data_IF_159119265089
#
_entry.id   IF_159119265089
#
_cell.length_a   1.000
_cell.length_b   1.000
_cell.length_c   1.000
_cell.angle_alpha   90.00
_cell.angle_beta   90.00
_cell.angle_gamma   90.00
#
_symmetry.space_group_name_H-M   'P 1'
#
loop_
_entity.id
_entity.type
_entity.pdbx_description
1 polymer ?
#
# COMPACT_ATOMS: atom_id res chain seq x y z
N UNK A 1 23.68 -56.29 -30.25
CA UNK A 1 22.67 -56.77 -29.03
C UNK A 1 22.81 -54.70 -28.33
N UNK A 2 21.49 -54.54 -28.03
CA UNK A 2 21.94 -53.01 -27.72
C UNK A 2 20.51 -53.45 -26.78
N UNK A 3 21.18 -52.39 -25.71
CA UNK A 3 19.71 -52.98 -24.18
C UNK A 3 18.62 -51.64 -24.43
N UNK A 4 17.71 -52.12 -23.87
CA UNK A 4 16.14 -51.48 -23.88
C UNK A 4 16.34 -50.22 -23.10
N UNK A 5 15.99 -49.09 -23.71
CA UNK A 5 15.89 -47.76 -23.15
C UNK A 5 14.74 -47.75 -21.97
N UNK A 6 15.26 -47.49 -20.93
CA UNK A 6 13.88 -46.95 -19.50
C UNK A 6 12.89 -46.29 -19.79
N UNK A 7 11.76 -46.19 -19.75
CA UNK A 7 10.57 -45.68 -19.58
C UNK A 7 10.68 -44.17 -19.25
N UNK A 8 9.96 -42.91 -19.85
CA UNK A 8 9.67 -41.96 -19.35
C UNK A 8 9.06 -41.55 -17.74
N UNK A 9 9.55 -41.30 -16.95
CA UNK A 9 9.19 -40.48 -15.65
C UNK A 9 8.05 -39.74 -15.80
N UNK A 10 6.84 -40.42 -15.81
CA UNK A 10 5.22 -39.64 -15.63
C UNK A 10 5.74 -39.35 -13.74
N UNK A 11 5.61 -37.76 -14.15
CA UNK A 11 5.45 -37.08 -12.97
C UNK A 11 3.73 -37.42 -12.12
N UNK A 12 3.49 -38.32 -11.36
CA UNK A 12 2.16 -38.46 -10.56
C UNK A 12 2.10 -37.25 -10.19
N UNK A 13 0.62 -36.49 -10.96
CA UNK A 13 -0.04 -35.54 -10.17
C UNK A 13 -0.29 -35.90 -8.85
N UNK A 14 0.03 -34.52 -8.15
CA UNK A 14 -0.29 -35.00 -6.58
C UNK A 14 -2.00 -34.81 -6.27
N UNK A 15 -2.37 -35.78 -5.48
CA UNK A 15 -3.62 -36.19 -5.36
C UNK A 15 -4.36 -35.00 -4.96
N UNK A 16 -5.74 -34.47 -5.21
CA UNK A 16 -6.59 -33.42 -4.48
C UNK A 16 -7.25 -34.86 -3.20
N UNK A 17 -6.84 -33.86 -1.80
CA UNK A 17 -7.14 -34.70 -0.87
C UNK A 17 -8.24 -33.15 0.00
N UNK A 18 -9.23 -33.68 -0.24
CA UNK A 18 -10.04 -32.92 1.01
C UNK A 18 -10.48 -33.90 2.09
N UNK A 19 -10.23 -33.81 3.32
CA UNK A 19 -11.27 -34.17 4.23
C UNK A 19 -10.88 -33.77 5.48
N UNK A 20 -12.01 -33.07 6.20
CA UNK A 20 -11.76 -31.50 7.54
C UNK A 20 -10.89 -32.43 8.51
N UNK A 21 -10.27 -31.41 9.44
CA UNK A 21 -10.01 -31.03 10.62
C UNK A 21 -10.42 -29.31 11.08
N UNK A 22 -10.60 -29.14 12.19
CA UNK A 22 -10.58 -27.94 12.92
C UNK A 22 -9.43 -26.83 13.26
N UNK A 23 -8.58 -27.45 12.79
CA UNK A 23 -7.09 -26.98 13.13
C UNK A 23 -6.43 -25.96 11.77
N UNK A 24 -6.81 -25.80 10.69
CA UNK A 24 -6.58 -24.76 9.72
C UNK A 24 -6.86 -23.45 10.26
N UNK A 25 -7.06 -23.16 11.23
CA UNK A 25 -7.17 -21.44 11.74
C UNK A 25 -6.29 -21.23 12.38
N UNK A 26 -4.94 -21.36 12.83
CA UNK A 26 -3.98 -21.02 13.38
C UNK A 26 -2.46 -21.04 12.47
N UNK A 27 -2.50 -21.00 11.38
CA UNK A 27 -1.69 -20.50 10.67
C UNK A 27 -2.04 -19.51 9.13
N UNK A 28 -2.59 -18.86 9.47
CA UNK A 28 -3.27 -17.54 7.99
C UNK A 28 -1.97 -16.92 8.52
N UNK A 29 -1.06 -17.14 7.77
CA UNK A 29 0.49 -15.88 7.26
C UNK A 29 0.06 -14.94 7.30
N UNK A 30 0.65 -14.30 7.17
CA UNK A 30 0.32 -12.31 6.48
C UNK A 30 0.44 -12.24 5.07
N UNK A 31 -0.57 -11.23 5.12
CA UNK A 31 -0.85 -10.81 3.70
C UNK A 31 0.62 -9.69 3.51
N UNK A 32 1.21 -9.88 2.01
CA UNK A 32 2.45 -8.98 1.58
C UNK A 32 2.00 -8.47 0.76
N UNK A 33 1.93 -7.09 0.47
CA UNK A 33 2.00 -6.31 -0.80
C UNK A 33 3.30 -6.03 -0.89
N UNK A 34 3.87 -6.43 -2.31
CA UNK A 34 5.69 -5.95 -2.32
C UNK A 34 6.00 -6.32 -3.64
N UNK A 35 6.43 -4.79 -3.92
CA UNK A 35 7.69 -5.29 -5.41
C UNK A 35 8.71 -6.44 -5.25
N UNK A 36 8.94 -6.32 -4.02
CA UNK A 36 10.67 -6.81 -4.13
C UNK A 36 10.31 -8.25 -3.10
N UNK A 37 9.35 -8.95 -3.70
CA UNK A 37 8.34 -10.39 -2.98
C UNK A 37 9.63 -11.43 -3.18
N UNK A 38 10.95 -11.25 -3.83
CA UNK A 38 11.91 -12.99 -3.28
C UNK A 38 12.81 -12.56 -2.10
N UNK A 39 13.23 -10.99 -1.71
CA UNK A 39 13.80 -10.59 -0.89
C UNK A 39 12.79 -10.69 0.49
N UNK A 40 11.97 -9.77 0.08
CA UNK A 40 10.72 -9.89 1.67
C UNK A 40 10.65 -11.10 2.49
N UNK A 41 10.24 -12.51 0.96
CA UNK A 41 9.64 -13.43 1.59
C UNK A 41 10.96 -14.03 2.40
N UNK A 42 12.51 -14.00 1.60
CA UNK A 42 13.31 -14.73 2.50
C UNK A 42 13.74 -14.07 3.88
N UNK A 43 13.71 -12.96 3.66
CA UNK A 43 13.70 -12.10 4.96
C UNK A 43 12.59 -12.18 5.88
N UNK A 44 11.27 -12.61 5.62
CA UNK A 44 10.29 -12.67 7.23
C UNK A 44 10.26 -14.33 7.24
N UNK A 45 10.73 -15.53 5.81
CA UNK A 45 10.69 -16.81 6.67
C UNK A 45 11.50 -17.13 7.26
N UNK A 46 12.99 -16.42 6.94
CA UNK A 46 14.38 -16.27 8.19
C UNK A 46 14.26 -15.71 9.65
N UNK A 47 12.80 -15.05 9.88
CA UNK A 47 12.39 -14.62 11.12
C UNK A 47 11.18 -16.02 11.53
N UNK A 48 10.72 -16.84 10.65
CA UNK A 48 9.58 -17.64 10.85
C UNK A 48 8.36 -17.25 10.92
N UNK A 49 8.54 -16.38 10.05
CA UNK A 49 7.02 -15.54 9.49
C UNK A 49 6.71 -16.06 8.23
N UNK A 50 5.92 -17.09 8.24
CA UNK A 50 4.83 -17.65 6.90
C UNK A 50 4.15 -16.09 6.11
N UNK A 51 4.51 -16.29 4.59
CA UNK A 51 3.66 -15.34 4.49
C UNK A 51 2.91 -15.72 2.88
N UNK A 52 1.83 -14.86 2.48
CA UNK A 52 1.25 -14.95 1.16
C UNK A 52 1.27 -13.77 0.97
N UNK A 53 1.97 -14.01 -0.54
CA UNK A 53 2.18 -12.16 -1.55
C UNK A 53 0.67 -12.14 -2.11
N UNK A 54 0.08 -11.00 -1.85
CA UNK A 54 -0.97 -10.43 -2.41
C UNK A 54 -0.60 -9.31 -3.96
N UNK A 55 -1.21 -9.92 -5.03
CA UNK A 55 -0.54 -9.15 -5.85
C UNK A 55 -2.30 -7.61 -6.23
N UNK A 56 -1.85 -6.58 -6.08
CA UNK A 56 -2.54 -5.41 -6.41
C UNK A 56 -3.08 -5.87 -8.20
N UNK A 57 -5.04 -5.82 -8.12
CA UNK A 57 -5.28 -5.99 -9.44
C UNK A 57 -5.27 -4.80 -10.45
N UNK A 58 -5.49 -4.97 -11.65
CA UNK A 58 -5.67 -3.84 -12.52
C UNK A 58 -7.81 -3.57 -13.08
N UNK A 59 -7.96 -2.40 -11.86
CA UNK A 59 -8.96 -2.79 -11.78
C UNK A 59 -10.01 -2.68 -10.45
N UNK A 60 -11.13 -2.58 -10.36
CA UNK A 60 -11.80 -2.24 -9.10
C UNK A 60 -12.96 -3.90 -8.96
N UNK A 61 -12.29 -4.44 -7.55
CA UNK A 61 -11.55 -4.10 -6.45
C UNK A 61 -9.97 -4.28 -6.91
N UNK A 62 -9.12 -3.51 -6.72
CA UNK A 62 -7.53 -3.65 -6.88
C UNK A 62 -7.02 -4.76 -5.71
N UNK A 63 -7.71 -4.92 -4.39
CA UNK A 63 -7.39 -5.61 -3.39
C UNK A 63 -8.18 -6.43 -3.20
N UNK A 64 -7.62 -8.10 -3.17
CA UNK A 64 -8.26 -9.57 -3.12
C UNK A 64 -8.93 -9.28 -1.71
N UNK A 65 -9.83 -9.93 -0.76
CA UNK A 65 -10.28 -10.35 0.44
C UNK A 65 -8.81 -10.76 1.05
N UNK A 66 -8.39 -10.15 1.86
CA UNK A 66 -6.89 -9.95 2.37
C UNK A 66 -7.33 -10.25 4.45
N UNK A 67 -6.48 -11.23 4.32
CA UNK A 67 -6.85 -11.34 6.05
C UNK A 67 -5.92 -11.23 7.25
N UNK A 68 -6.00 -10.69 8.21
CA UNK A 68 -4.78 -9.82 8.89
C UNK A 68 -3.62 -10.55 9.26
N UNK A 69 -2.69 -10.03 10.00
CA UNK A 69 -2.53 -8.81 9.21
C UNK A 69 -1.54 -8.30 8.33
N UNK A 70 -1.44 -7.40 7.44
CA UNK A 70 -1.10 -6.57 6.20
C UNK A 70 0.12 -6.06 6.40
N UNK A 71 0.94 -6.48 5.98
CA UNK A 71 2.96 -5.88 5.27
C UNK A 71 2.00 -5.35 4.00
N UNK A 72 2.56 -4.05 4.52
CA UNK A 72 2.09 -3.06 2.49
C UNK A 72 4.01 -2.68 3.29
N UNK A 73 4.55 -3.36 1.96
CA UNK A 73 5.93 -2.97 1.59
C UNK A 73 6.17 -1.77 0.77
N UNK A 74 6.00 -0.45 0.67
CA UNK A 74 6.36 1.00 0.30
C UNK A 74 7.30 1.09 -0.37
N UNK A 75 8.67 0.45 -0.03
CA UNK A 75 9.69 0.35 -0.66
C UNK A 75 9.75 0.13 -2.51
N UNK A 76 10.35 1.06 -3.16
CA UNK A 76 10.15 0.65 -4.76
C UNK A 76 8.80 0.76 -5.00
N UNK A 77 7.55 0.85 -4.39
CA UNK A 77 6.32 1.20 -4.99
C UNK A 77 5.89 2.84 -5.90
N UNK A 78 5.54 2.59 -6.69
CA UNK A 78 4.94 4.02 -6.87
C UNK A 78 4.47 4.55 -6.71
N UNK A 79 3.98 6.36 -6.37
CA UNK A 79 3.07 6.35 -5.55
C UNK A 79 2.02 6.74 -6.00
N UNK A 80 1.78 6.35 -7.54
CA UNK A 80 0.19 5.92 -7.58
C UNK A 80 -0.29 5.00 -7.47
N UNK A 81 0.27 3.89 -7.21
CA UNK A 81 0.09 2.14 -6.37
C UNK A 81 -0.37 2.06 -5.09
N UNK A 82 0.83 3.18 -4.20
CA UNK A 82 0.26 3.39 -3.29
C UNK A 82 -0.74 3.80 -2.79
N UNK A 83 -0.96 5.27 -3.43
CA UNK A 83 -2.01 6.08 -3.30
C UNK A 83 -3.30 5.43 -3.15
N UNK A 84 -3.53 4.42 -4.07
CA UNK A 84 -4.38 3.83 -4.32
C UNK A 84 -4.66 2.66 -3.69
N UNK A 85 -3.83 2.10 -3.65
CA UNK A 85 -3.92 0.59 -2.30
C UNK A 85 -4.28 1.68 -1.16
N UNK A 86 -3.72 2.68 -0.55
CA UNK A 86 -4.02 3.01 0.81
C UNK A 86 -5.54 3.84 0.91
N UNK A 87 -5.72 3.94 -0.63
CA UNK A 87 -7.45 4.38 -0.80
C UNK A 87 -8.19 3.50 -0.68
N UNK A 88 -8.16 2.20 -0.98
CA UNK A 88 -8.66 1.24 -1.05
C UNK A 88 -9.16 0.19 0.62
N UNK A 89 -7.64 0.20 1.09
CA UNK A 89 -7.74 0.09 2.41
C UNK A 89 -8.59 1.20 3.14
N UNK A 90 -8.87 2.04 3.08
CA UNK A 90 -9.97 3.09 4.02
C UNK A 90 -11.49 2.04 4.20
N UNK A 91 -11.62 1.34 2.91
CA UNK A 91 -13.25 0.74 2.99
C UNK A 91 -12.73 -0.59 3.69
N UNK A 92 -12.06 -1.57 4.02
CA UNK A 92 -11.78 -2.61 3.97
C UNK A 92 -11.54 -2.66 5.69
N UNK A 93 -12.36 -2.34 6.54
CA UNK A 93 -12.51 -2.08 8.16
C UNK A 93 -11.59 -3.49 8.72
N UNK A 94 -11.05 -2.88 9.87
CA UNK A 94 -10.29 -3.93 10.86
C UNK A 94 -8.93 -4.64 9.86
N UNK A 95 -8.34 -4.42 9.40
CA UNK A 95 -6.97 -4.79 9.06
C UNK A 95 -5.93 -4.44 9.36
N UNK A 96 -5.14 -4.53 10.74
CA UNK A 96 -3.66 -3.64 11.03
C UNK A 96 -2.83 -3.73 9.50
N UNK A 97 -2.41 -2.35 9.32
CA UNK A 97 -1.55 -2.61 8.03
C UNK A 97 -0.21 -2.20 8.74
N UNK A 98 0.67 -2.85 8.34
CA UNK A 98 1.95 -2.19 8.47
C UNK A 98 2.64 -1.88 7.23
N UNK A 99 3.33 -0.96 7.48
CA UNK A 99 4.30 -0.53 6.11
C UNK A 99 5.51 -0.34 6.17
N UNK A 100 6.32 -0.50 5.37
CA UNK A 100 7.65 -0.86 5.23
C UNK A 100 7.88 0.23 4.45
N UNK A 101 8.64 1.44 5.03
CA UNK A 101 9.50 2.62 4.30
C UNK A 101 10.36 2.57 4.05
N UNK A 102 11.44 3.24 3.16
CA UNK A 102 12.91 3.81 3.14
C UNK A 102 13.00 4.62 3.66
N UNK A 103 14.49 4.74 4.42
CA UNK A 103 14.94 5.83 5.21
C UNK A 103 14.63 7.30 4.21
N UNK A 104 14.87 7.34 3.37
CA UNK A 104 15.18 8.63 2.58
C UNK A 104 13.76 8.83 1.27
N UNK A 105 12.61 8.29 2.24
CA UNK A 105 11.31 8.51 1.30
C UNK A 105 10.26 9.25 1.93
N UNK A 106 10.99 10.70 1.68
CA UNK A 106 10.03 11.83 2.37
C UNK A 106 8.26 12.02 2.45
N UNK A 107 7.99 12.09 1.29
CA UNK A 107 7.10 11.88 -0.06
C UNK A 107 6.53 10.88 1.06
N UNK A 108 6.80 9.87 0.63
CA UNK A 108 6.06 8.34 0.79
C UNK A 108 5.50 8.45 2.49
N UNK A 109 6.50 8.95 3.57
CA UNK A 109 6.25 8.84 4.96
C UNK A 109 4.61 9.40 4.89
N UNK A 110 4.70 10.53 4.45
CA UNK A 110 3.59 11.82 4.32
C UNK A 110 2.30 10.95 3.96
N UNK A 111 2.62 10.15 2.97
CA UNK A 111 1.55 9.35 2.29
C UNK A 111 0.66 8.29 3.34
N UNK A 112 1.88 7.48 4.26
CA UNK A 112 1.41 6.63 4.95
C UNK A 112 0.65 7.44 6.64
N UNK A 113 1.18 7.96 6.61
CA UNK A 113 0.58 9.52 7.49
C UNK A 113 -0.90 9.66 7.69
N UNK A 114 -1.36 9.93 6.28
CA UNK A 114 -2.69 10.27 5.79
C UNK A 114 -3.46 8.69 5.98
N UNK A 115 -3.17 7.65 5.92
CA UNK A 115 -3.67 6.41 5.55
C UNK A 115 -4.16 6.22 7.00
N UNK A 116 -5.83 5.75 7.17
CA UNK A 116 -5.83 5.76 8.89
C UNK A 116 -5.93 3.89 8.93
N UNK A 117 -6.25 3.37 7.61
CA UNK A 117 -5.80 1.66 7.63
C UNK A 117 -4.12 1.82 8.45
N UNK A 118 -3.17 2.52 8.26
CA UNK A 118 -1.72 2.02 8.63
C UNK A 118 -1.62 2.60 9.95
N UNK A 119 -1.27 1.03 11.07
CA UNK A 119 -0.97 1.64 12.33
C UNK A 119 0.54 1.70 12.85
N UNK A 120 1.44 1.00 11.91
CA UNK A 120 2.78 1.24 12.30
C UNK A 120 3.64 1.42 10.59
N UNK A 121 4.43 2.25 10.89
CA UNK A 121 5.73 2.35 10.02
C UNK A 121 6.95 1.75 10.42
N UNK A 122 7.53 1.55 9.71
CA UNK A 122 8.82 0.64 9.82
C UNK A 122 9.88 1.04 9.01
N UNK A 123 10.54 1.25 9.13
CA UNK A 123 12.18 2.25 8.34
C UNK A 123 12.19 0.27 7.53
N UNK A 124 12.77 0.00 6.59
CA UNK A 124 13.05 -0.85 6.00
C UNK A 124 14.43 -1.63 6.57
N UNK A 125 15.57 -1.19 7.09
CA UNK A 125 16.60 -1.42 7.63
C UNK A 125 16.46 -1.80 9.08
N UNK A 126 15.52 -1.72 9.67
CA UNK A 126 14.65 -2.35 10.93
C UNK A 126 15.52 -4.08 10.74
N UNK A 127 16.15 -4.81 11.98
CA UNK A 127 16.39 -5.99 12.28
C UNK A 127 15.26 -6.94 11.91
N UNK A 128 14.88 -8.40 11.15
CA UNK A 128 14.20 -8.80 10.63
C UNK A 128 13.08 -9.87 12.14
N UNK A 129 14.15 -9.46 13.00
CA UNK A 129 13.38 -9.86 14.22
C UNK A 129 12.74 -8.68 15.10
N UNK A 130 12.45 -7.58 15.08
CA UNK A 130 11.76 -6.91 15.24
C UNK A 130 10.73 -6.34 14.21
N UNK A 131 10.99 -6.90 12.90
CA UNK A 131 9.28 -6.96 11.98
C UNK A 131 8.59 -7.94 12.60
N UNK A 132 8.78 -9.21 12.55
CA UNK A 132 8.54 -10.22 12.89
C UNK A 132 7.55 -9.74 14.46
N UNK A 133 8.18 -9.11 15.44
CA UNK A 133 7.73 -9.07 16.63
C UNK A 133 6.68 -7.92 16.10
N UNK A 134 6.60 -7.35 15.37
CA UNK A 134 5.65 -6.26 15.34
C UNK A 134 4.36 -6.99 14.11
N UNK A 135 4.74 -7.43 13.59
CA UNK A 135 4.00 -8.69 12.46
C UNK A 135 3.00 -9.52 13.57
N UNK A 136 3.28 -9.79 14.69
CA UNK A 136 2.70 -10.77 15.72
C UNK A 136 2.30 -10.06 17.03
N UNK A 137 2.50 -8.84 16.88
CA UNK A 137 1.45 -7.80 17.91
C UNK A 137 0.22 -7.57 17.09
N UNK A 138 0.69 -7.58 15.65
CA UNK A 138 -0.28 -7.07 15.00
C UNK A 138 -2.07 -6.73 15.12
N UNK A 139 -2.20 -8.28 15.30
CA UNK A 139 -3.59 -8.72 15.79
C UNK A 139 -4.22 -7.78 16.88
N UNK A 140 -3.10 -7.79 18.04
CA UNK A 140 -3.40 -7.28 19.33
C UNK A 140 -3.62 -6.07 19.46
N UNK A 141 -2.56 -5.11 18.28
CA UNK A 141 -3.33 -3.69 17.77
C UNK A 141 -4.64 -3.18 17.15
N UNK A 142 -4.99 -4.08 16.41
CA UNK A 142 -6.13 -4.31 15.53
C UNK A 142 -7.12 -4.25 16.57
N UNK A 143 -7.45 -5.39 17.97
CA UNK A 143 -8.16 -6.15 18.60
C UNK A 143 -8.20 -4.88 19.41
N UNK A 144 -7.20 -3.85 19.96
CA UNK A 144 -7.33 -2.79 21.22
C UNK A 144 -7.84 -1.67 20.52
N UNK A 145 -8.57 -1.53 19.18
CA UNK A 145 -9.31 -0.40 18.86
C UNK A 145 -8.19 0.87 19.25
N UNK A 146 -6.79 0.72 18.92
CA UNK A 146 -5.77 2.20 19.23
C UNK A 146 -6.60 3.21 18.02
N UNK A 147 -7.07 3.74 18.39
CA UNK A 147 -7.59 4.76 17.83
C UNK A 147 -6.81 5.90 17.89
N UNK A 148 -5.51 5.66 17.39
CA UNK A 148 -4.29 6.65 17.34
C UNK A 148 -4.55 7.07 15.84
N UNK A 149 -5.18 7.98 16.06
CA UNK A 149 -5.00 9.30 14.72
C UNK A 149 -3.33 9.12 13.83
N UNK A 150 -2.69 8.58 14.28
CA UNK A 150 -1.28 8.63 14.01
C UNK A 150 -0.84 7.11 13.76
N UNK A 151 0.01 6.87 12.76
CA UNK A 151 0.75 5.46 13.02
C UNK A 151 1.66 5.72 14.13
N UNK A 152 2.62 4.52 14.37
CA UNK A 152 3.93 4.78 15.24
C UNK A 152 4.85 4.77 13.70
N UNK A 153 6.09 5.02 14.60
CA UNK A 153 7.01 5.27 13.38
C UNK A 153 8.47 4.53 14.38
N UNK A 154 8.86 3.78 13.57
CA UNK A 154 9.52 2.72 14.16
C UNK A 154 11.07 2.76 13.15
N UNK A 155 11.96 2.98 13.83
CA UNK A 155 13.33 3.29 13.15
C UNK A 155 13.73 4.69 12.13
N UNK A 156 12.40 5.13 11.88
CA UNK A 156 12.09 5.76 10.84
C UNK A 156 11.76 7.64 11.68
N UNK A 157 11.78 8.57 10.95
CA UNK A 157 11.13 10.19 11.73
C UNK A 157 9.59 10.26 10.94
N UNK A 158 8.88 10.56 11.93
CA UNK A 158 7.56 11.07 11.69
C UNK A 158 7.75 11.99 10.89
N UNK A 159 6.95 12.30 9.50
CA UNK A 159 7.12 13.73 8.86
C UNK A 159 5.95 14.75 9.40
N UNK A 160 7.11 16.37 9.22
CA UNK A 160 6.95 16.99 10.53
C UNK A 160 5.34 17.77 9.78
N UNK A 161 5.01 17.86 8.32
CA UNK A 161 4.17 18.95 7.90
C UNK A 161 2.68 17.51 7.50
N UNK A 162 1.81 17.99 8.37
CA UNK A 162 0.20 16.84 8.17
C UNK A 162 0.35 17.29 6.80
N UNK A 163 -0.26 16.94 6.00
CA UNK A 163 -1.10 16.92 4.34
C UNK A 163 -2.96 16.65 5.18
N UNK A 164 -3.54 17.97 3.93
CA UNK A 164 -5.03 17.59 4.14
C UNK A 164 -5.28 16.90 4.26
N UNK A 165 -6.55 15.98 4.91
CA UNK A 165 -7.52 15.05 4.82
C UNK A 165 -7.63 14.41 3.69
N UNK A 166 -7.93 15.13 3.15
CA UNK A 166 -8.60 15.03 1.50
C UNK A 166 -7.33 14.83 0.68
N UNK A 167 -5.98 14.83 0.89
CA UNK A 167 -5.14 14.56 0.37
C UNK A 167 -5.53 12.98 -0.39
N UNK A 168 -5.36 12.56 0.05
CA UNK A 168 -5.41 10.80 -0.69
C UNK A 168 -6.45 10.69 -1.48
N UNK A 169 -7.58 11.16 -1.09
CA UNK A 169 -9.10 11.43 -2.29
C UNK A 169 -8.61 12.36 -3.44
N UNK A 170 -7.81 13.40 -3.04
CA UNK A 170 -7.56 14.16 -4.41
C UNK A 170 -6.42 13.72 -4.99
N UNK A 171 -5.49 12.57 -4.81
CA UNK A 171 -4.68 12.27 -5.22
C UNK A 171 -5.23 10.84 -5.97
N UNK A 172 -5.76 10.28 -5.51
CA UNK A 172 -6.60 9.29 -6.20
C UNK A 172 -7.58 9.53 -6.98
N UNK A 173 -8.16 10.39 -7.17
CA UNK A 173 -8.59 11.02 -8.40
C UNK A 173 -7.79 11.49 -9.11
N UNK A 174 -6.78 12.23 -9.15
CA UNK A 174 -5.73 12.39 -10.34
C UNK A 174 -4.93 10.97 -11.08
N UNK A 175 -4.97 10.09 -10.68
CA UNK A 175 -4.12 9.02 -10.64
C UNK A 175 -4.37 8.62 -12.51
N UNK A 176 -5.82 8.92 -13.02
CA UNK A 176 -5.97 8.51 -14.64
C UNK A 176 -5.16 9.42 -15.60
N UNK A 177 -4.91 10.65 -15.02
CA UNK A 177 -4.43 11.52 -15.95
C UNK A 177 -2.59 11.50 -16.17
N UNK A 178 -2.32 10.73 -15.68
CA UNK A 178 -1.16 10.36 -15.45
C UNK A 178 -1.00 8.92 -16.95
N UNK A 179 -2.14 8.75 -16.91
CA UNK A 179 -1.88 7.80 -18.38
C UNK A 179 -3.16 7.15 -19.51
N UNK A 180 -4.06 8.41 -18.98
CA UNK A 180 -5.15 8.68 -20.03
C UNK A 180 -5.73 10.12 -20.56
N UNK A 181 -4.97 10.11 -21.97
CA UNK A 181 -5.19 12.02 -21.89
C UNK A 181 -6.83 12.65 -22.11
N UNK A 182 -7.75 11.36 -22.30
CA UNK A 182 -9.02 11.85 -21.92
C UNK A 182 -9.87 11.93 -20.77
N UNK A 183 -9.25 11.81 -19.97
CA UNK A 183 -9.57 11.79 -18.07
C UNK A 183 -10.14 12.84 -18.30
N UNK A 184 -11.82 13.14 -17.84
CA UNK A 184 -12.07 14.27 -17.13
C UNK A 184 -12.57 14.40 -15.78
N UNK A 185 -12.61 15.79 -15.44
CA UNK A 185 -12.09 16.40 -13.75
C UNK A 185 -14.15 15.57 -13.63
N UNK A 186 -15.11 15.39 -14.33
CA UNK A 186 -16.38 14.95 -13.43
C UNK A 186 -16.25 13.25 -13.32
N UNK A 187 -15.35 12.71 -14.31
CA UNK A 187 -14.89 10.79 -13.82
C UNK A 187 -14.12 11.09 -12.14
N UNK A 188 -13.20 12.01 -12.48
CA UNK A 188 -12.36 11.97 -11.12
C UNK A 188 -12.94 12.43 -9.96
N UNK A 189 -14.43 13.35 -9.99
CA UNK A 189 -14.68 13.57 -9.03
C UNK A 189 -16.11 12.42 -8.48
N UNK A 190 -16.29 11.70 -9.32
CA UNK A 190 -17.47 10.71 -9.32
C UNK A 190 -16.68 9.33 -8.77
N UNK A 191 -15.73 9.61 -9.20
CA UNK A 191 -14.81 7.68 -8.74
C UNK A 191 -14.34 8.35 -7.13
N UNK A 192 -13.94 9.17 -6.65
CA UNK A 192 -13.94 9.72 -5.06
C UNK A 192 -15.25 9.89 -4.26
N UNK A 193 -16.47 9.97 -5.08
CA UNK A 193 -18.13 10.66 -4.95
C UNK A 193 -18.66 11.84 -4.10
N UNK A 194 -17.15 12.57 -5.08
CA UNK A 194 -17.86 13.99 -4.54
C UNK A 194 -18.19 15.07 -5.66
N UNK A 195 -18.50 16.06 -5.41
CA UNK A 195 -19.21 17.08 -6.33
C UNK A 195 -17.55 17.33 -7.29
N UNK A 196 -17.53 18.03 -8.81
CA UNK A 196 -16.55 18.63 -8.95
C UNK A 196 -16.01 19.75 -8.61
N UNK A 197 -16.99 20.55 -8.23
CA UNK A 197 -16.81 22.05 -7.00
C UNK A 197 -15.68 21.39 -6.17
N UNK A 198 -16.17 20.15 -5.12
CA UNK A 198 -15.69 20.07 -4.11
C UNK A 198 -14.30 19.37 -4.44
N UNK A 199 -14.20 18.63 -5.54
CA UNK A 199 -12.59 18.03 -6.45
C UNK A 199 -12.01 19.50 -6.05
N UNK A 200 -12.13 20.31 -6.88
CA UNK A 200 -11.23 21.69 -6.95
C UNK A 200 -11.33 22.30 -5.82
N UNK A 201 -12.02 22.11 -4.81
CA UNK A 201 -11.79 22.64 -3.15
C UNK A 201 -10.62 21.96 -2.95
N UNK A 202 -10.35 20.62 -2.76
CA UNK A 202 -9.43 19.56 -2.69
C UNK A 202 -8.30 19.78 -3.30
N UNK A 203 -8.34 19.94 -4.70
CA UNK A 203 -6.71 20.33 -5.28
C UNK A 203 -6.50 21.61 -5.08
N UNK A 204 -7.68 22.51 -4.18
CA UNK A 204 -6.82 23.97 -4.33
C UNK A 204 -6.14 23.72 -2.80
N UNK A 205 -6.83 23.40 -2.25
CA UNK A 205 -5.69 22.94 -0.57
C UNK A 205 -4.81 21.98 -0.72
N UNK A 206 -4.94 21.27 -1.55
CA UNK A 206 -3.88 20.04 -1.75
C UNK A 206 -2.67 21.24 -2.20
N UNK A 207 -2.82 21.99 -3.11
CA UNK A 207 -1.83 22.61 -3.91
C UNK A 207 -1.04 23.71 -3.21
N UNK A 208 -2.22 24.06 -2.00
CA UNK A 208 -1.47 25.30 -1.37
C UNK A 208 -0.67 24.90 -0.10
N UNK A 209 -0.95 23.69 0.70
CA UNK A 209 -0.34 22.95 1.41
C UNK A 209 0.90 22.45 1.11
N UNK A 210 1.20 21.95 -0.41
CA UNK A 210 2.26 21.69 -1.40
C UNK A 210 3.25 22.88 -1.42
N UNK A 211 3.15 24.04 -1.54
CA UNK A 211 3.95 25.16 -2.07
C UNK A 211 3.85 25.01 -3.81
N UNK A 212 2.63 24.57 -4.63
CA UNK A 212 2.33 24.88 -5.89
C UNK A 212 1.56 25.60 -6.20
N UNK A 213 2.39 26.92 -6.85
CA UNK A 213 1.58 27.73 -7.73
C UNK A 213 0.68 27.77 -8.60
N UNK A 214 -0.74 28.25 -8.36
CA UNK A 214 -1.48 28.66 -9.38
C UNK A 214 -1.20 28.42 -10.93
N UNK A 215 -1.97 27.55 -11.38
CA UNK A 215 -1.82 27.68 -13.44
C UNK A 215 -2.65 28.70 -13.41
N UNK A 216 -2.22 29.32 -14.70
CA UNK A 216 -2.70 30.25 -15.36
C UNK A 216 -3.99 29.64 -15.68
N UNK A 217 -3.62 28.74 -16.73
CA UNK A 217 -4.60 27.80 -17.45
C UNK A 217 -5.11 26.26 -17.03
N UNK A 218 -6.13 25.90 -16.51
CA UNK A 218 -6.50 24.41 -15.73
C UNK A 218 -5.85 23.04 -17.11
N UNK A 219 -4.57 22.60 -16.64
CA UNK A 219 -4.35 21.38 -17.33
C UNK A 219 -4.40 20.15 -16.24
N UNK A 220 -5.10 19.64 -16.11
CA UNK A 220 -5.34 18.24 -15.09
C UNK A 220 -4.06 17.63 -14.85
N UNK A 221 -3.29 17.12 -16.24
CA UNK A 221 -2.50 16.36 -16.15
C UNK A 221 -1.08 17.23 -15.50
N UNK A 222 -0.82 18.32 -16.37
CA UNK A 222 0.27 19.09 -15.50
C UNK A 222 0.16 19.31 -13.89
N UNK A 223 -1.35 19.46 -13.77
CA UNK A 223 -1.38 19.72 -12.13
C UNK A 223 -1.58 18.21 -11.32
N UNK A 224 -1.47 17.23 -12.07
CA UNK A 224 -1.19 16.00 -11.18
C UNK A 224 0.70 15.76 -11.20
N UNK A 225 1.19 15.82 -12.48
CA UNK A 225 2.36 16.14 -12.38
C UNK A 225 3.12 16.83 -11.29
N UNK A 226 2.93 17.99 -11.33
CA UNK A 226 3.00 19.11 -10.40
C UNK A 226 2.79 18.28 -8.65
N UNK A 227 1.65 18.01 -8.67
CA UNK A 227 1.68 17.68 -7.32
C UNK A 227 2.23 16.32 -7.07
N UNK A 228 2.36 15.42 -7.92
CA UNK A 228 3.06 14.38 -7.56
C UNK A 228 4.82 14.47 -7.04
N UNK A 229 5.23 15.43 -8.15
CA UNK A 229 6.52 15.99 -7.69
C UNK A 229 6.85 16.79 -6.17
N UNK A 230 5.95 17.33 -6.17
CA UNK A 230 5.94 18.21 -4.69
C UNK A 230 5.69 17.11 -3.30
N UNK A 231 5.09 16.27 -3.54
CA UNK A 231 4.59 15.16 -2.42
C UNK A 231 5.97 14.23 -2.57
N UNK A 232 6.87 13.75 -3.73
CA UNK A 232 8.05 13.31 -3.48
C UNK A 232 9.25 14.32 -2.65
N UNK A 233 9.16 15.60 -3.33
CA UNK A 233 10.05 16.43 -3.01
C UNK A 233 10.30 16.68 -1.35
N UNK A 234 11.60 16.52 -0.67
CA UNK A 234 12.03 17.38 0.28
C UNK A 234 11.08 18.57 0.47
N UNK A 235 10.56 19.09 2.17
CA UNK A 235 9.85 19.74 2.26
C UNK A 235 10.98 20.78 2.47
N UNK A 236 10.84 22.00 1.23
CA UNK A 236 11.47 23.40 1.57
C UNK A 236 11.78 23.90 2.56
N UNK A 237 12.90 23.75 3.52
CA UNK A 237 13.04 24.25 4.89
C UNK A 237 13.21 26.13 4.63
#
# INVERSE_FOLDING_TARGET
>A
MTPPLPPPLMIAALPAAEIGAPDRRRDAGVAVISFRRAWLAQRLLASGVSVRHVVPQLGHPLLPDIRPPLLLDSVSMPPRMLTAILWELRTVRHIPTLALISGDAPGVGRLLALAPAVHVVIADTVPPETLALWLRMAPALAARRLVTASPAWVGVVAPAVPLPAATLAALYALAPYGSEPSASLADAAQRIGVSRRQLCYHLAALRAALGVPPQRRYRPHALAAAICQAIVAPPHG
#
